data_IF_718107814323
#
_entry.id   IF_718107814323
#
_cell.length_a   1.000
_cell.length_b   1.000
_cell.length_c   1.000
_cell.angle_alpha   90.00
_cell.angle_beta   90.00
_cell.angle_gamma   90.00
#
_symmetry.space_group_name_H-M   'P 1'
#
loop_
_entity.id
_entity.type
_entity.pdbx_description
1 polymer ?
#
# COMPACT_ATOMS: atom_id res chain seq x y z
N UNK A 1 18.51 -5.48 18.43
CA UNK A 1 19.41 -6.43 18.16
C UNK A 1 19.78 -5.86 16.28
N UNK A 2 21.04 -6.42 16.15
CA UNK A 2 21.54 -6.10 14.59
C UNK A 2 20.64 -6.70 13.63
N UNK A 3 20.24 -5.74 12.67
CA UNK A 3 19.21 -5.75 11.53
C UNK A 3 20.49 -6.68 10.36
N UNK A 4 19.66 -8.05 10.05
CA UNK A 4 20.66 -8.83 9.30
C UNK A 4 20.12 -8.41 7.78
N UNK A 5 20.29 -7.45 7.54
CA UNK A 5 20.35 -7.29 5.90
C UNK A 5 21.34 -8.43 5.10
N UNK A 6 20.30 -9.25 4.33
CA UNK A 6 20.93 -9.86 3.37
C UNK A 6 21.60 -9.09 2.54
N UNK A 7 22.63 -9.33 1.66
CA UNK A 7 23.37 -8.49 0.53
C UNK A 7 22.90 -8.97 -0.14
N UNK A 8 21.74 -7.37 -0.94
CA UNK A 8 21.39 -7.83 -2.34
C UNK A 8 22.99 -7.71 -2.96
N UNK A 9 23.15 -8.92 -4.02
CA UNK A 9 23.80 -9.38 -4.89
C UNK A 9 23.53 -8.43 -5.95
N UNK A 10 24.90 -7.44 -5.68
CA UNK A 10 24.89 -5.93 -6.88
C UNK A 10 25.22 -7.01 -8.20
N UNK A 11 24.25 -7.41 -8.88
CA UNK A 11 24.59 -7.80 -10.48
C UNK A 11 24.47 -6.36 -10.86
N UNK A 12 24.58 -6.78 -12.61
CA UNK A 12 24.82 -6.03 -13.66
C UNK A 12 23.10 -5.61 -13.75
N UNK A 13 22.84 -4.19 -13.86
CA UNK A 13 21.22 -3.81 -14.13
C UNK A 13 20.56 -4.72 -15.17
N UNK A 14 19.45 -5.21 -15.13
CA UNK A 14 19.05 -5.89 -15.81
C UNK A 14 18.77 -4.97 -17.17
N UNK A 15 19.03 -5.60 -18.38
CA UNK A 15 18.40 -5.05 -19.98
C UNK A 15 17.13 -4.35 -20.03
N UNK A 16 17.10 -3.13 -20.74
CA UNK A 16 15.53 -2.72 -20.60
C UNK A 16 14.27 -3.55 -21.42
N UNK A 17 13.61 -3.30 -20.07
CA UNK A 17 12.08 -4.01 -20.84
C UNK A 17 11.59 -3.62 -21.85
N UNK A 18 11.14 -4.29 -22.76
CA UNK A 18 10.50 -3.50 -24.39
C UNK A 18 9.16 -4.19 -24.42
N UNK A 19 7.99 -3.75 -25.16
CA UNK A 19 6.34 -3.63 -25.50
C UNK A 19 6.00 -3.46 -24.17
N UNK A 20 4.54 -3.53 -24.04
CA UNK A 20 3.86 -1.92 -23.31
C UNK A 20 4.14 -2.18 -22.03
N UNK A 21 4.15 -1.04 -21.05
CA UNK A 21 4.10 -0.95 -19.66
C UNK A 21 2.32 -1.50 -19.55
N UNK A 22 2.30 -2.41 -18.90
CA UNK A 22 0.31 -2.32 -18.36
C UNK A 22 0.21 -1.79 -17.20
N UNK A 23 -0.49 -0.40 -17.08
CA UNK A 23 -0.86 0.43 -15.95
C UNK A 23 -0.74 -0.91 -14.75
N UNK A 24 -1.75 -1.91 -14.63
CA UNK A 24 -2.09 -3.04 -13.28
C UNK A 24 -0.73 -3.30 -12.98
N UNK A 25 0.84 -3.36 -13.73
CA UNK A 25 1.74 -3.76 -13.65
C UNK A 25 2.25 -2.84 -12.21
N UNK A 26 2.15 -1.25 -12.58
CA UNK A 26 2.79 -0.03 -12.21
C UNK A 26 1.71 0.52 -10.93
N UNK A 27 0.64 0.04 -10.21
CA UNK A 27 -0.61 0.83 -10.12
C UNK A 27 0.17 0.65 -8.22
N UNK A 28 0.33 -0.08 -7.95
CA UNK A 28 0.97 -0.53 -6.60
C UNK A 28 2.71 0.27 -6.27
N UNK A 29 3.34 0.51 -7.11
CA UNK A 29 4.78 0.99 -7.09
C UNK A 29 4.24 2.72 -6.97
N UNK A 30 3.54 2.78 -7.72
CA UNK A 30 3.12 4.16 -7.92
C UNK A 30 2.47 4.75 -6.66
N UNK A 31 1.38 3.92 -6.28
CA UNK A 31 0.86 4.68 -5.13
C UNK A 31 2.19 4.23 -3.91
N UNK A 32 2.66 3.67 -3.49
CA UNK A 32 4.26 3.35 -2.62
C UNK A 32 4.60 4.36 -3.01
N UNK A 33 5.25 4.68 -4.05
CA UNK A 33 5.70 6.26 -4.25
C UNK A 33 5.25 7.40 -3.70
N UNK A 34 4.58 7.13 -4.29
CA UNK A 34 3.65 8.55 -4.23
C UNK A 34 3.31 8.99 -2.31
N UNK A 35 2.56 8.19 -1.86
CA UNK A 35 2.42 7.90 -0.51
C UNK A 35 4.16 8.40 0.44
N UNK A 36 5.07 7.69 -0.14
CA UNK A 36 6.39 7.57 0.83
C UNK A 36 6.68 9.10 0.31
N UNK A 37 6.86 9.52 -0.70
CA UNK A 37 6.85 10.97 -0.77
C UNK A 37 6.36 12.18 -0.69
N UNK A 38 4.85 11.98 0.17
CA UNK A 38 4.32 12.62 0.98
C UNK A 38 4.92 12.76 1.89
N UNK A 39 5.56 11.19 2.82
CA UNK A 39 5.78 11.33 4.04
C UNK A 39 7.25 11.92 4.76
N UNK A 40 7.76 11.90 3.75
CA UNK A 40 9.06 12.59 3.40
C UNK A 40 9.70 14.09 3.40
N UNK A 41 7.79 14.80 2.67
CA UNK A 41 8.41 16.03 2.10
C UNK A 41 8.79 15.83 0.38
N UNK A 42 9.30 15.14 -0.21
CA UNK A 42 9.61 15.27 -1.47
C UNK A 42 8.67 15.74 -2.59
N UNK A 43 7.57 14.82 -2.54
CA UNK A 43 6.38 15.01 -3.59
C UNK A 43 6.15 16.73 -4.25
N UNK A 44 6.14 17.30 -3.15
CA UNK A 44 6.20 18.97 -3.68
C UNK A 44 4.62 18.87 -4.02
N UNK A 45 3.71 18.68 -4.01
CA UNK A 45 2.33 18.55 -4.06
C UNK A 45 1.67 18.18 -2.55
N UNK A 46 0.54 19.29 -2.58
CA UNK A 46 -0.55 18.72 -1.33
C UNK A 46 -1.37 18.04 -2.01
N UNK A 47 -1.66 16.60 -1.04
CA UNK A 47 -2.93 15.48 -1.62
C UNK A 47 -3.74 15.90 -0.43
N UNK A 48 -3.63 16.61 0.49
CA UNK A 48 -4.88 16.82 1.34
C UNK A 48 -5.15 15.54 2.19
N UNK A 49 -3.95 14.80 2.45
CA UNK A 49 -3.56 13.58 3.57
C UNK A 49 -2.37 14.27 4.19
N UNK A 50 -2.62 13.69 5.48
CA UNK A 50 -1.83 14.02 7.01
C UNK A 50 -0.48 13.03 6.69
N UNK A 51 0.37 13.29 7.14
CA UNK A 51 1.78 12.77 7.29
C UNK A 51 1.31 11.97 8.13
N UNK A 52 1.07 11.48 9.41
CA UNK A 52 0.53 10.38 9.96
C UNK A 52 -0.36 9.13 9.11
N UNK A 53 -1.36 9.55 8.55
CA UNK A 53 -2.12 8.74 7.79
C UNK A 53 -1.35 8.19 6.80
N UNK A 54 -0.77 8.45 5.77
CA UNK A 54 0.08 8.39 4.53
C UNK A 54 1.22 7.55 5.38
N UNK A 55 2.13 7.24 6.76
CA UNK A 55 2.56 6.61 6.88
C UNK A 55 2.04 5.19 7.31
N UNK A 56 0.73 5.58 8.21
CA UNK A 56 0.05 4.47 8.39
C UNK A 56 -0.39 3.22 7.63
N UNK A 57 -0.73 3.95 6.52
CA UNK A 57 -1.06 3.03 4.75
C UNK A 57 0.12 2.18 4.97
N UNK A 58 1.38 3.04 4.92
CA UNK A 58 2.92 2.08 4.69
C UNK A 58 2.96 1.25 5.63
N UNK A 59 2.73 1.17 6.68
CA UNK A 59 3.16 0.40 7.85
C UNK A 59 2.89 -0.81 7.62
N UNK A 60 3.99 -1.43 7.86
CA UNK A 60 4.42 -3.56 7.94
C UNK A 60 3.92 -3.87 8.93
N UNK A 61 3.19 -4.82 8.99
CA UNK A 61 2.39 -6.39 10.29
C UNK A 61 3.52 -6.73 10.43
N UNK A 62 4.29 -6.12 11.96
CA UNK A 62 5.40 -6.86 12.65
C UNK A 62 5.24 -8.51 13.17
N UNK A 63 3.88 -8.67 12.66
CA UNK A 63 3.68 -10.21 13.12
C UNK A 63 3.33 -10.95 11.91
N UNK A 64 3.39 -10.77 10.90
CA UNK A 64 2.71 -11.41 9.68
C UNK A 64 4.09 -11.87 8.72
N UNK A 65 4.03 -13.31 8.84
CA UNK A 65 5.21 -13.97 8.58
C UNK A 65 4.57 -14.66 7.01
N UNK A 66 4.75 -14.40 5.95
CA UNK A 66 4.67 -14.73 4.56
C UNK A 66 3.42 -16.07 4.69
N UNK A 67 2.09 -15.45 4.60
CA UNK A 67 0.94 -16.11 4.54
C UNK A 67 0.65 -15.81 2.98
N UNK A 68 0.99 -16.98 2.05
CA UNK A 68 0.39 -16.99 0.80
C UNK A 68 -1.16 -17.42 0.75
N UNK A 69 -1.84 -16.83 1.87
CA UNK A 69 -3.33 -16.84 1.49
C UNK A 69 -3.71 -15.66 0.76
N UNK A 70 -4.08 -16.16 -0.15
CA UNK A 70 -5.10 -15.42 -1.44
C UNK A 70 -5.99 -14.22 -0.81
N UNK A 71 -5.59 -12.87 -1.08
CA UNK A 71 -5.63 -11.96 0.29
C UNK A 71 -7.15 -11.18 -0.63
N UNK A 72 -8.03 -11.89 -0.76
CA UNK A 72 -9.57 -12.09 -0.51
C UNK A 72 -9.97 -10.36 -0.28
N UNK A 73 -10.98 -9.71 -1.11
CA UNK A 73 -11.38 -8.80 -0.49
C UNK A 73 -12.68 -8.69 0.38
N UNK A 74 -12.60 -9.21 1.11
CA UNK A 74 -13.40 -9.99 2.86
C UNK A 74 -12.60 -9.94 3.75
N UNK A 75 -12.91 -8.96 4.57
CA UNK A 75 -13.13 -9.43 5.79
C UNK A 75 -12.27 -7.97 6.44
N UNK A 76 -11.27 -7.71 6.98
CA UNK A 76 -10.02 -6.53 7.48
C UNK A 76 -9.09 -6.60 6.13
N UNK A 77 -9.03 -5.42 5.61
CA UNK A 77 -7.75 -5.37 4.48
C UNK A 77 -5.96 -5.78 5.30
N UNK A 78 -5.29 -6.59 4.90
CA UNK A 78 -3.89 -6.61 5.70
C UNK A 78 -3.36 -5.34 5.07
N UNK A 79 -2.00 -5.27 6.12
CA UNK A 79 -0.63 -4.90 6.21
C UNK A 79 0.11 -4.98 5.11
N UNK A 80 0.79 -4.02 4.45
CA UNK A 80 0.83 -2.79 4.13
C UNK A 80 -0.73 -2.41 3.54
N UNK A 81 -1.42 -1.43 4.36
CA UNK A 81 -2.61 -1.06 3.86
C UNK A 81 -2.65 -0.24 2.23
N UNK A 82 -1.52 0.01 1.80
CA UNK A 82 -1.65 0.79 0.22
C UNK A 82 -1.09 -0.44 -0.34
N UNK A 83 -1.07 -2.08 -0.18
CA UNK A 83 -1.42 -2.83 -1.13
C UNK A 83 -2.97 -3.13 -1.44
N UNK A 84 -3.99 -3.11 -0.10
CA UNK A 84 -5.15 -3.54 -0.44
C UNK A 84 -5.97 -1.91 -1.83
N UNK A 85 -5.33 -1.07 -1.39
CA UNK A 85 -5.93 0.18 -1.96
C UNK A 85 -4.98 0.16 -3.28
N UNK A 86 -3.76 -0.17 -3.89
CA UNK A 86 -3.48 -0.77 -4.82
C UNK A 86 -4.42 -1.69 -5.86
N UNK A 87 -4.82 -3.01 -4.99
CA UNK A 87 -5.61 -3.91 -6.01
C UNK A 87 -7.41 -3.57 -6.34
N UNK A 88 -8.11 -2.29 -5.23
CA UNK A 88 -8.80 -2.12 -5.25
C UNK A 88 -8.93 -0.96 -6.57
N UNK A 89 -7.65 -0.30 -6.73
CA UNK A 89 -7.79 0.67 -8.02
C UNK A 89 -7.44 -0.43 -9.33
N UNK A 90 -6.79 -1.46 -8.95
CA UNK A 90 -6.62 -2.13 -10.19
C UNK A 90 -7.94 -2.89 -10.54
N UNK A 91 -8.75 -3.60 -9.25
CA UNK A 91 -9.92 -4.19 -9.94
C UNK A 91 -11.16 -3.18 -10.50
N UNK A 92 -11.04 -2.20 -9.92
CA UNK A 92 -11.71 -1.16 -10.46
C UNK A 92 -11.49 -0.67 -12.10
N UNK A 93 -10.43 -0.84 -12.17
CA UNK A 93 -9.96 -0.47 -13.79
C UNK A 93 -10.34 -1.97 -14.41
N UNK A 94 -10.21 -3.22 -14.27
CA UNK A 94 -10.86 -4.37 -15.02
C UNK A 94 -12.49 -4.51 -14.72
N UNK A 95 -13.30 -4.36 -13.69
CA UNK A 95 -14.32 -4.70 -13.72
C UNK A 95 -15.82 -2.94 -14.16
N UNK A 96 -14.69 -1.54 -14.22
CA UNK A 96 -15.54 -0.31 -14.15
C UNK A 96 -16.41 -0.44 -13.04
N UNK A 97 -16.62 -1.25 -12.03
CA UNK A 97 -16.78 -1.02 -10.69
C UNK A 97 -16.68 -1.38 -9.61
N UNK A 98 -17.18 -1.03 -8.48
CA UNK A 98 -16.47 -1.26 -7.27
C UNK A 98 -17.08 -2.42 -6.75
N UNK A 99 -15.89 -3.81 -6.14
CA UNK A 99 -16.25 -5.03 -5.70
C UNK A 99 -17.83 -4.62 -4.80
N UNK A 100 -18.82 -4.63 -4.47
CA UNK A 100 -20.27 -4.13 -3.94
C UNK A 100 -19.84 -4.32 -2.77
N UNK A 101 -20.52 -2.89 -2.40
CA UNK A 101 -20.85 -2.57 -0.84
C UNK A 101 -22.71 -2.37 -0.94
N UNK A 102 -22.90 -3.13 -0.41
CA UNK A 102 -24.14 -3.37 0.29
C UNK A 102 -24.49 -2.05 1.50
N UNK A 103 -25.45 -1.25 1.04
CA UNK A 103 -26.67 -0.65 1.45
C UNK A 103 -25.36 0.43 2.52
N UNK A 104 -25.52 1.89 1.82
CA UNK A 104 -25.27 2.99 2.49
C UNK A 104 -26.60 3.54 1.82
N UNK A 105 -27.48 3.49 2.80
CA UNK A 105 -28.67 4.23 2.12
C UNK A 105 -29.00 5.89 1.87
N UNK A 106 -27.59 6.68 1.98
CA UNK A 106 -27.29 7.82 2.24
C UNK A 106 -27.28 8.23 0.85
N UNK A 107 -28.31 9.21 0.15
CA UNK A 107 -28.01 9.78 -0.74
C UNK A 107 -26.90 10.37 -1.31
N UNK A 108 -26.68 11.30 -0.28
CA UNK A 108 -25.05 12.17 -0.35
C UNK A 108 -23.97 10.91 -0.54
N UNK A 109 -23.66 9.84 -0.31
CA UNK A 109 -22.92 9.09 -0.44
C UNK A 109 -22.75 8.53 -1.71
N UNK A 110 -23.96 7.97 -2.41
CA UNK A 110 -24.27 7.50 -3.52
C UNK A 110 -23.60 8.52 -4.67
N UNK A 111 -23.99 9.85 -4.44
CA UNK A 111 -23.32 11.33 -5.19
C UNK A 111 -21.82 10.96 -5.52
N UNK A 112 -21.11 10.69 -3.92
CA UNK A 112 -19.72 11.23 -4.08
C UNK A 112 -19.05 9.67 -4.89
N UNK A 113 -19.68 8.36 -4.62
CA UNK A 113 -19.26 7.34 -5.43
C UNK A 113 -19.80 7.30 -6.80
N UNK A 114 -19.94 8.04 -7.32
CA UNK A 114 -20.52 8.70 -8.54
C UNK A 114 -19.27 9.70 -9.04
N UNK A 115 -19.25 10.73 -8.18
CA UNK A 115 -17.85 11.44 -8.15
C UNK A 115 -16.32 10.53 -8.19
N UNK A 116 -15.99 9.75 -7.42
CA UNK A 116 -15.09 9.09 -6.88
C UNK A 116 -15.06 8.39 -8.64
N UNK A 117 -16.05 7.50 -8.90
CA UNK A 117 -16.12 6.77 -9.88
C UNK A 117 -15.31 7.38 -11.88
N UNK A 118 -16.02 8.70 -11.41
CA UNK A 118 -15.54 9.59 -12.56
C UNK A 118 -14.00 9.57 -12.33
N UNK A 119 -13.40 10.63 -11.17
CA UNK A 119 -12.27 10.54 -11.05
C UNK A 119 -11.41 9.51 -11.35
N UNK A 120 -11.38 8.19 -10.87
CA UNK A 120 -10.77 6.60 -11.08
C UNK A 120 -10.87 6.24 -13.15
N UNK A 121 -11.61 7.05 -13.82
CA UNK A 121 -11.86 6.44 -14.62
C UNK A 121 -10.92 7.57 -16.12
N UNK A 122 -11.18 9.21 -15.33
CA UNK A 122 -10.26 10.29 -15.55
C UNK A 122 -8.83 10.11 -15.53
N UNK A 123 -8.32 9.47 -14.21
CA UNK A 123 -6.94 9.30 -13.63
C UNK A 123 -6.68 8.19 -14.96
N UNK A 124 -7.26 6.87 -14.94
CA UNK A 124 -6.79 6.33 -15.62
C UNK A 124 -6.60 6.02 -16.95
N UNK A 125 -7.30 6.91 -17.88
CA UNK A 125 -7.36 7.56 -18.93
C UNK A 125 -5.83 7.91 -19.25
N UNK A 126 -5.41 8.79 -18.58
CA UNK A 126 -4.10 9.85 -18.50
C UNK A 126 -3.19 8.77 -17.81
N UNK A 127 -2.92 8.17 -17.06
CA UNK A 127 -1.96 6.93 -16.81
C UNK A 127 -1.92 5.89 -18.00
N UNK A 128 -2.60 5.64 -18.79
CA UNK A 128 -2.92 4.82 -19.72
C UNK A 128 -2.29 5.76 -21.08
N UNK A 129 -2.65 6.76 -21.37
CA UNK A 129 -2.03 7.62 -21.82
C UNK A 129 -0.50 7.38 -21.59
N UNK A 130 0.40 8.06 -20.59
CA UNK A 130 1.54 7.68 -20.35
C UNK A 130 2.10 7.26 -20.65
N UNK A 131 1.62 5.90 -19.83
CA UNK A 131 2.24 4.36 -19.97
C UNK A 131 2.14 3.66 -21.24
N UNK A 132 0.82 4.26 -22.15
CA UNK A 132 1.17 3.67 -23.36
C UNK A 132 2.26 4.34 -24.35
N UNK A 133 2.94 5.29 -23.58
CA UNK A 133 4.21 5.87 -24.76
C UNK A 133 5.05 5.79 -24.06
N UNK A 134 5.48 4.55 -23.52
CA UNK A 134 6.57 4.34 -22.83
C UNK A 134 7.59 3.60 -23.70
N UNK A 135 8.70 3.69 -23.90
CA UNK A 135 9.39 2.41 -25.28
C UNK A 135 9.68 1.87 -24.10
N UNK A 136 10.37 2.12 -23.34
CA UNK A 136 11.73 1.14 -22.37
C UNK A 136 11.78 1.53 -20.58
N UNK A 137 11.69 0.69 -20.11
CA UNK A 137 11.20 0.15 -18.51
C UNK A 137 12.95 -0.10 -18.04
N UNK A 138 13.46 1.25 -17.34
CA UNK A 138 14.77 0.84 -16.43
C UNK A 138 14.51 0.93 -14.86
N UNK A 139 15.64 0.02 -14.76
CA UNK A 139 15.84 0.18 -13.07
C UNK A 139 16.90 1.71 -12.80
N UNK A 140 16.65 2.31 -11.45
CA UNK A 140 17.77 3.19 -11.34
C UNK A 140 18.04 2.93 -9.71
N UNK A 141 18.58 3.14 -9.01
CA UNK A 141 19.15 3.09 -7.81
C UNK A 141 19.13 4.22 -7.01
N UNK A 142 19.23 4.17 -5.86
CA UNK A 142 19.21 5.66 -4.99
C UNK A 142 20.85 5.78 -4.71
N UNK A 143 21.50 7.05 -4.82
CA UNK A 143 20.87 8.63 -4.94
C UNK A 143 20.13 8.75 -6.07
N UNK A 144 20.47 8.01 -7.57
CA UNK A 144 20.07 8.74 -8.55
C UNK A 144 18.90 8.70 -9.12
N UNK A 145 17.98 8.03 -8.79
CA UNK A 145 16.95 7.93 -9.52
C UNK A 145 16.42 9.69 -8.29
N UNK A 146 16.20 9.53 -7.18
CA UNK A 146 15.86 11.05 -6.63
C UNK A 146 16.77 12.28 -7.36
N UNK A 147 17.69 11.91 -7.60
CA UNK A 147 18.52 13.02 -8.90
C UNK A 147 17.85 13.04 -10.29
N UNK A 148 17.86 12.07 -10.84
CA UNK A 148 16.88 12.29 -12.01
C UNK A 148 15.48 12.71 -11.62
N UNK A 149 14.74 12.89 -10.49
CA UNK A 149 13.47 13.36 -10.26
C UNK A 149 13.47 14.59 -10.03
N UNK A 150 14.69 15.20 -9.07
CA UNK A 150 14.56 16.40 -8.69
C UNK A 150 15.20 17.53 -9.98
N UNK A 151 15.85 16.79 -11.29
CA UNK A 151 16.62 17.34 -12.78
C UNK A 151 17.81 17.71 -12.21
N UNK A 152 18.61 17.68 -10.93
CA UNK A 152 19.98 17.46 -10.87
C UNK A 152 20.77 16.16 -11.75
N UNK A 153 20.83 15.24 -11.84
CA UNK A 153 20.61 13.77 -13.04
C UNK A 153 20.59 14.17 -13.88
N UNK A 154 21.09 14.91 -14.98
CA UNK A 154 20.38 14.65 -16.64
C UNK A 154 21.12 14.08 -17.73
N UNK A 155 21.86 13.12 -17.29
CA UNK A 155 22.42 12.05 -18.01
C UNK A 155 22.69 10.89 -17.56
N UNK A 156 22.21 9.36 -17.78
CA UNK A 156 22.43 8.05 -17.54
C UNK A 156 23.28 7.39 -18.22
N UNK A 157 24.34 7.39 -17.46
CA UNK A 157 25.46 6.00 -18.04
C UNK A 157 25.62 5.04 -17.89
N UNK A 158 25.33 4.05 -18.94
CA UNK A 158 24.94 2.26 -18.84
C UNK A 158 26.19 1.99 -19.86
N UNK A 159 26.43 0.42 -19.84
CA UNK A 159 27.12 -0.09 -20.96
C UNK A 159 25.88 -0.34 -22.30
N UNK A 160 26.88 -0.36 -23.37
CA UNK A 160 26.16 -0.20 -24.46
C UNK A 160 25.37 -1.67 -25.28
N UNK A 161 24.63 -2.35 -23.62
CA UNK A 161 24.50 -3.95 -23.87
C UNK A 161 23.05 -4.07 -24.14
N UNK A 162 22.63 -5.24 -25.16
CA UNK A 162 21.14 -5.50 -25.12
C UNK A 162 20.43 -4.75 -25.67
N UNK A 163 19.23 -4.24 -25.45
CA UNK A 163 18.05 -3.58 -25.67
C UNK A 163 18.63 -1.96 -25.15
N UNK A 164 19.49 -1.66 -24.52
CA UNK A 164 20.37 -0.11 -24.33
C UNK A 164 20.80 0.35 -25.80
N UNK A 165 20.80 -0.08 -26.29
CA UNK A 165 21.44 0.06 -27.82
C UNK A 165 20.00 0.56 -28.49
N UNK A 166 18.77 -0.02 -28.45
CA UNK A 166 17.73 0.31 -29.38
C UNK A 166 17.22 1.80 -28.65
N UNK A 167 17.63 2.45 -27.77
CA UNK A 167 17.35 3.68 -26.83
C UNK A 167 17.93 5.08 -28.26
N UNK A 168 17.12 5.99 -28.43
CA UNK A 168 17.17 6.70 -29.52
C UNK A 168 16.68 7.85 -29.06
N UNK A 169 17.17 9.46 -29.51
CA UNK A 169 16.36 10.55 -29.57
C UNK A 169 14.97 10.42 -29.54
N UNK A 170 14.18 10.45 -28.35
CA UNK A 170 12.72 10.72 -28.80
C UNK A 170 12.07 9.74 -28.19
N UNK A 171 12.65 8.57 -27.07
CA UNK A 171 12.21 7.66 -26.84
C UNK A 171 11.71 7.89 -25.37
N UNK A 172 10.88 7.50 -24.70
CA UNK A 172 10.23 7.47 -23.77
C UNK A 172 10.88 6.44 -22.89
N UNK A 173 11.55 6.88 -21.58
CA UNK A 173 11.75 5.90 -20.44
C UNK A 173 11.23 6.13 -19.16
N UNK A 174 10.43 5.04 -18.69
CA UNK A 174 10.18 4.73 -17.51
C UNK A 174 11.05 4.36 -16.32
N UNK A 175 11.13 4.85 -15.11
CA UNK A 175 12.39 4.31 -14.09
C UNK A 175 11.52 4.18 -13.38
N UNK A 176 11.81 2.94 -12.90
CA UNK A 176 11.41 2.41 -11.29
C UNK A 176 9.73 2.53 -11.19
N UNK A 177 9.27 2.64 -12.79
CA UNK A 177 7.54 2.13 -12.99
C UNK A 177 6.56 3.25 -12.03
N UNK A 178 7.44 4.62 -11.99
CA UNK A 178 6.53 5.70 -11.25
C UNK A 178 7.13 7.21 -12.20
N UNK A 179 8.61 7.28 -12.81
CA UNK A 179 8.78 8.09 -13.17
C UNK A 179 9.34 8.08 -14.78
N UNK A 180 8.54 9.21 -15.35
CA UNK A 180 8.87 9.04 -16.76
C UNK A 180 9.96 10.31 -17.27
N UNK A 181 10.80 10.04 -18.34
CA UNK A 181 11.95 11.00 -18.50
C UNK A 181 11.65 10.98 -20.37
N UNK A 182 12.15 11.59 -21.06
CA UNK A 182 12.31 11.68 -22.22
C UNK A 182 13.89 12.27 -22.97
N UNK A 183 14.35 11.40 -23.66
CA UNK A 183 15.44 11.05 -24.44
C UNK A 183 15.85 11.88 -25.43
N UNK A 184 16.81 13.16 -25.00
CA UNK A 184 17.36 14.07 -25.70
C UNK A 184 18.18 13.86 -26.63
N UNK A 185 19.30 13.15 -25.85
CA UNK A 185 20.42 12.59 -27.06
C UNK A 185 21.15 11.29 -26.99
N UNK A 186 21.81 10.31 -27.30
CA UNK A 186 22.28 9.76 -26.70
C UNK A 186 23.57 9.35 -27.44
N UNK A 187 24.86 9.45 -26.94
CA UNK A 187 26.30 9.61 -27.63
C UNK A 187 26.67 8.13 -26.49
N UNK A 188 27.87 7.89 -27.66
CA UNK A 188 29.01 6.38 -27.42
C UNK A 188 30.22 7.13 -27.13
N UNK A 189 30.54 6.12 -26.33
CA UNK A 189 32.28 6.32 -25.37
C UNK A 189 32.83 5.34 -25.28
N UNK A 190 34.11 5.24 -25.61
CA UNK A 190 34.83 4.30 -25.18
C UNK A 190 35.02 3.63 -23.94
N UNK A 191 34.70 4.78 -23.10
CA UNK A 191 34.83 4.15 -21.48
C UNK A 191 33.84 5.18 -20.87
N UNK A 192 33.45 4.32 -19.23
CA UNK A 192 32.75 5.42 -18.64
C UNK A 192 33.69 6.61 -17.89
N UNK A 193 35.35 6.90 -18.10
CA UNK A 193 36.13 7.93 -17.71
C UNK A 193 35.69 8.89 -18.84
N UNK A 194 35.66 8.61 -20.20
CA UNK A 194 35.93 9.46 -20.80
C UNK A 194 34.32 10.17 -20.96
N UNK A 195 32.86 9.58 -20.71
CA UNK A 195 31.58 9.75 -20.68
C UNK A 195 31.66 10.95 -19.37
N UNK A 196 32.18 10.47 -18.24
CA UNK A 196 32.45 11.12 -17.08
C UNK A 196 33.16 12.75 -17.36
N UNK A 197 34.14 12.76 -18.22
CA UNK A 197 34.93 13.87 -18.77
C UNK A 197 33.95 14.74 -19.86
N UNK A 198 33.45 14.18 -20.75
CA UNK A 198 32.90 14.84 -21.73
C UNK A 198 31.54 15.34 -21.31
N UNK A 199 30.45 14.89 -20.69
CA UNK A 199 28.86 14.51 -20.39
C UNK A 199 29.16 15.51 -19.22
N UNK A 200 30.50 15.57 -18.33
CA UNK A 200 30.33 16.46 -17.19
C UNK A 200 30.16 15.90 -15.94
N UNK A 201 30.53 15.28 -15.10
CA UNK A 201 30.87 14.50 -13.94
C UNK A 201 29.44 14.62 -12.91
N UNK A 202 29.41 15.90 -12.89
CA UNK A 202 28.17 16.98 -11.79
C UNK A 202 26.99 16.14 -12.95
N UNK A 203 26.48 16.18 -14.16
CA UNK A 203 25.37 16.26 -14.98
C UNK A 203 25.52 14.32 -15.10
N UNK A 204 25.89 13.51 -14.90
CA UNK A 204 26.16 11.81 -14.53
C UNK A 204 25.95 11.69 -13.02
N UNK A 205 26.88 12.16 -12.43
CA UNK A 205 26.73 11.34 -10.72
C UNK A 205 26.79 12.88 -9.84
N UNK A 206 25.97 13.51 -9.82
CA UNK A 206 25.92 14.58 -8.86
C UNK A 206 25.94 14.00 -7.69
N UNK A 207 27.07 14.99 -6.78
CA UNK A 207 27.72 14.69 -5.80
C UNK A 207 29.00 14.11 -5.54
N UNK A 208 29.05 13.32 -6.58
CA UNK A 208 30.95 12.72 -7.01
C UNK A 208 31.67 13.93 -7.30
N UNK A 209 33.19 13.33 -6.50
CA UNK A 209 34.28 14.60 -6.69
C UNK A 209 34.84 14.32 -7.55
N UNK A 210 35.26 13.52 -8.13
CA UNK A 210 36.19 12.97 -9.52
C UNK A 210 36.22 12.06 -10.26
N UNK A 211 36.50 11.83 -11.73
CA UNK A 211 35.93 10.80 -12.33
C UNK A 211 36.00 9.39 -12.17
N UNK A 212 37.51 9.22 -11.19
CA UNK A 212 37.34 7.61 -10.56
C UNK A 212 36.74 7.58 -9.48
N UNK A 213 36.52 8.39 -8.83
CA UNK A 213 35.31 8.10 -8.11
C UNK A 213 33.91 7.54 -8.61
N UNK A 214 33.86 8.36 -9.62
CA UNK A 214 32.64 8.21 -10.49
C UNK A 214 32.66 6.69 -11.57
N UNK A 215 33.74 6.60 -11.61
CA UNK A 215 34.55 5.02 -12.53
C UNK A 215 33.95 4.02 -11.70
N UNK A 216 34.36 4.29 -10.22
CA UNK A 216 34.27 3.19 -9.03
C UNK A 216 32.55 2.96 -8.95
N UNK A 217 31.92 3.74 -8.93
CA UNK A 217 30.69 3.30 -8.84
C UNK A 217 30.06 2.42 -9.98
N UNK A 218 30.20 3.09 -11.08
CA UNK A 218 29.80 1.62 -12.57
C UNK A 218 30.89 0.34 -12.13
N UNK A 219 31.59 0.75 -11.75
CA UNK A 219 32.56 -0.66 -11.33
C UNK A 219 31.23 -1.63 -10.48
N UNK A 220 31.10 -1.30 -9.85
CA UNK A 220 29.61 -2.11 -8.85
C UNK A 220 28.75 -2.91 -9.44
N UNK A 221 28.55 -2.22 -10.97
CA UNK A 221 27.71 -2.81 -12.19
C UNK A 221 28.37 -3.71 -13.38
N UNK A 222 29.21 -3.03 -13.57
CA UNK A 222 29.92 -3.34 -14.55
C UNK A 222 31.42 -3.61 -15.14
N UNK A 223 32.08 -4.75 -15.04
CA UNK A 223 33.69 -5.11 -15.40
C UNK A 223 33.82 -4.25 -16.25
N UNK A 224 35.57 -4.13 -16.33
CA UNK A 224 36.33 -3.66 -17.47
C UNK A 224 36.23 -4.20 -18.58
N UNK A 225 36.45 -5.50 -18.30
CA UNK A 225 35.87 -6.49 -19.92
C UNK A 225 34.38 -5.59 -20.53
N UNK A 226 32.95 -5.67 -20.13
CA UNK A 226 32.05 -5.81 -20.60
C UNK A 226 32.44 -4.34 -21.37
N UNK A 227 32.83 -3.42 -20.27
CA UNK A 227 33.14 -1.80 -21.01
C UNK A 227 33.85 -1.56 -22.35
N UNK A 228 35.58 -2.36 -22.27
CA UNK A 228 35.78 -2.55 -23.45
C UNK A 228 35.51 -2.89 -24.16
N UNK A 229 34.57 -4.41 -24.46
CA UNK A 229 33.96 -4.93 -25.47
C UNK A 229 32.76 -3.89 -26.04
N UNK A 230 31.66 -3.50 -25.62
CA UNK A 230 30.95 -2.81 -25.96
C UNK A 230 30.92 -0.94 -25.96
N UNK A 231 31.43 -0.50 -25.25
CA UNK A 231 31.69 0.66 -24.81
C UNK A 231 30.42 1.42 -24.12
N UNK A 232 30.28 2.70 -23.69
CA UNK A 232 29.59 2.89 -23.08
C UNK A 232 28.61 4.02 -23.92
N UNK A 233 26.81 3.79 -22.99
CA UNK A 233 26.07 4.99 -23.48
C UNK A 233 25.81 6.06 -22.77
N UNK A 234 26.16 7.66 -23.28
CA UNK A 234 25.78 8.65 -21.95
C UNK A 234 23.93 8.96 -22.86
N UNK A 235 22.66 8.93 -21.62
CA UNK A 235 21.57 8.51 -22.24
C UNK A 235 20.93 10.39 -21.77
N UNK A 236 21.48 11.31 -22.58
CA UNK A 236 20.75 12.42 -22.00
C UNK A 236 18.93 12.43 -22.01
N UNK A 237 18.47 12.84 -20.59
CA UNK A 237 17.18 12.97 -20.38
C UNK A 237 16.63 14.69 -20.17
N UNK A 238 15.36 14.82 -20.53
CA UNK A 238 14.64 15.86 -19.52
C UNK A 238 13.21 15.17 -18.92
N UNK A 239 12.99 15.89 -18.14
CA UNK A 239 11.72 15.28 -17.23
C UNK A 239 10.83 15.77 -18.19
N UNK A 240 9.39 15.17 -18.47
CA UNK A 240 8.27 15.93 -19.07
C UNK A 240 7.64 16.76 -17.83
N UNK A 241 6.24 17.53 -18.11
CA UNK A 241 5.80 17.92 -17.34
C UNK A 241 4.81 17.19 -16.19
N UNK A 242 3.98 16.10 -16.98
CA UNK A 242 2.98 15.40 -17.30
C UNK A 242 3.54 14.10 -16.66
N UNK A 243 3.60 14.00 -15.27
CA UNK A 243 4.45 12.51 -14.90
C UNK A 243 2.83 11.98 -13.75
N UNK A 244 3.28 10.49 -14.42
CA UNK A 244 2.35 9.35 -13.17
C UNK A 244 2.23 9.75 -11.83
N UNK A 245 3.15 10.12 -11.07
CA UNK A 245 2.85 10.07 -9.68
C UNK A 245 2.09 11.86 -9.44
N UNK A 246 2.41 12.50 -10.08
CA UNK A 246 1.25 13.82 -10.26
C UNK A 246 -0.38 13.16 -10.33
N UNK A 247 -0.58 12.61 -11.15
CA UNK A 247 -1.98 11.93 -11.61
C UNK A 247 -2.38 10.93 -10.42
N UNK A 248 -1.42 10.31 -9.59
CA UNK A 248 -1.70 9.54 -8.82
C UNK A 248 -2.09 10.81 -7.34
N UNK A 249 -1.62 11.04 -7.28
CA UNK A 249 -1.38 12.59 -6.20
C UNK A 249 -2.55 13.34 -6.02
N UNK A 250 -3.08 13.54 -7.46
CA UNK A 250 -4.44 14.17 -7.82
C UNK A 250 -5.74 13.21 -7.68
N UNK A 251 -5.32 12.10 -7.97
CA UNK A 251 -6.46 11.06 -7.58
C UNK A 251 -6.51 11.03 -5.91
N UNK A 252 -5.23 10.54 -5.24
CA UNK A 252 -5.27 10.80 -3.86
C UNK A 252 -6.08 11.69 -3.38
N UNK A 253 -6.12 13.26 -3.58
CA UNK A 253 -6.62 14.89 -3.31
C UNK A 253 -8.56 14.56 -3.79
N UNK A 254 -8.55 13.79 -4.56
CA UNK A 254 -9.54 13.66 -5.09
C UNK A 254 -10.70 12.83 -4.44
N UNK A 255 -10.06 11.67 -4.24
CA UNK A 255 -10.49 10.65 -2.88
C UNK A 255 -10.57 11.32 -1.65
N UNK A 256 -9.69 11.79 -1.03
CA UNK A 256 -9.80 11.80 0.18
C UNK A 256 -9.74 10.99 1.46
N UNK A 257 -10.08 11.44 2.65
CA UNK A 257 -9.93 10.12 3.61
C UNK A 257 -11.53 9.14 3.78
N UNK A 258 -12.50 9.75 2.76
CA UNK A 258 -13.81 8.91 2.39
C UNK A 258 -13.51 8.13 1.72
N UNK A 259 -13.05 8.34 0.21
CA UNK A 259 -12.59 7.74 -0.24
C UNK A 259 -11.68 6.85 -0.36
N UNK A 260 -10.76 6.93 0.69
CA UNK A 260 -9.53 5.69 0.54
C UNK A 260 -10.25 4.88 1.80
N UNK A 261 -10.85 5.47 2.34
CA UNK A 261 -11.84 4.51 3.55
C UNK A 261 -12.74 3.52 2.84
N UNK A 262 -13.43 3.88 2.13
CA UNK A 262 -14.05 3.54 1.18
C UNK A 262 -13.72 1.88 0.07
N UNK A 263 -12.26 2.87 -0.37
CA UNK A 263 -11.34 1.60 -1.33
C UNK A 263 -10.99 0.68 -0.58
N UNK A 264 -11.10 0.90 1.45
CA UNK A 264 -10.40 0.10 2.22
C UNK A 264 -11.48 -0.89 2.72
N UNK A 265 -12.76 -0.85 1.90
CA UNK A 265 -13.71 -1.56 3.08
C UNK A 265 -14.39 -1.28 4.24
N UNK A 266 -13.82 0.32 3.95
CA UNK A 266 -14.84 0.63 5.58
C UNK A 266 -16.27 1.56 5.18
N UNK A 267 -16.99 1.80 6.08
CA UNK A 267 -18.21 2.27 6.05
C UNK A 267 -18.51 3.55 6.73
N UNK A 268 -19.14 4.56 6.26
CA UNK A 268 -19.23 5.84 6.14
C UNK A 268 -20.57 6.06 6.90
N UNK A 269 -20.34 6.44 8.43
CA UNK A 269 -21.95 6.70 9.47
C UNK A 269 -21.56 7.76 10.05
N UNK A 270 -22.74 8.11 10.64
CA UNK A 270 -22.79 9.29 11.70
C UNK A 270 -21.73 8.79 13.18
N UNK A 271 -20.75 9.65 12.61
CA UNK A 271 -19.37 10.00 14.32
C UNK A 271 -18.26 8.77 13.47
N UNK A 272 -18.10 8.98 12.16
CA UNK A 272 -17.38 7.91 12.16
C UNK A 272 -15.99 8.72 11.56
N UNK A 273 -14.98 8.65 11.98
CA UNK A 273 -13.63 9.10 12.48
C UNK A 273 -12.64 9.32 10.88
N UNK A 274 -12.49 10.27 10.06
CA UNK A 274 -12.11 10.71 9.18
C UNK A 274 -10.97 9.72 8.66
N UNK A 275 -9.87 10.19 9.68
CA UNK A 275 -8.51 9.80 9.17
C UNK A 275 -8.52 8.66 10.05
N UNK A 276 -8.93 7.33 10.35
CA UNK A 276 -9.05 6.22 10.87
C UNK A 276 -9.08 5.33 10.03
N UNK A 277 -8.01 4.37 10.67
CA UNK A 277 -7.30 3.10 9.52
C UNK A 277 -7.96 2.09 10.18
N UNK A 278 -8.34 0.84 9.74
CA UNK A 278 -8.45 -0.59 10.59
C UNK A 278 -6.84 -1.25 11.15
N UNK A 279 -7.27 -1.19 12.53
CA UNK A 279 -6.02 -1.99 12.89
C UNK A 279 -5.72 -3.26 12.42
N UNK A 280 -4.01 -3.30 12.52
CA UNK A 280 -3.45 -4.91 12.11
C UNK A 280 -4.05 -6.03 12.38
N UNK A 281 -4.42 -6.75 11.52
CA UNK A 281 -5.05 -8.03 12.39
C UNK A 281 -4.45 -8.67 13.58
N UNK A 282 -3.23 -8.91 13.22
CA UNK A 282 -2.05 -8.89 14.44
C UNK A 282 -2.63 -8.52 15.71
N UNK A 283 -2.59 -7.28 15.81
CA UNK A 283 -3.11 -6.42 17.04
C UNK A 283 -4.53 -6.56 17.48
N UNK A 284 -5.51 -6.96 16.27
CA UNK A 284 -6.74 -7.41 16.82
C UNK A 284 -6.69 -8.69 17.64
N UNK A 285 -6.05 -9.66 16.74
CA UNK A 285 -5.83 -11.09 17.36
C UNK A 285 -5.28 -10.94 18.76
N UNK A 286 -4.44 -10.53 19.30
CA UNK A 286 -3.26 -10.23 19.68
C UNK A 286 -4.06 -9.81 21.25
N UNK A 287 -4.84 -8.66 21.02
CA UNK A 287 -5.50 -7.68 22.28
C UNK A 287 -6.60 -9.18 22.86
N UNK A 288 -7.17 -9.76 21.58
CA UNK A 288 -8.65 -10.86 21.98
C UNK A 288 -8.22 -11.51 22.88
N UNK A 289 -6.72 -12.37 22.08
CA UNK A 289 -6.36 -13.55 22.93
C UNK A 289 -5.52 -13.29 24.24
N UNK A 290 -5.53 -12.23 24.63
CA UNK A 290 -4.69 -11.55 25.87
C UNK A 290 -5.22 -12.41 27.15
N UNK A 291 -4.49 -13.17 27.90
CA UNK A 291 -5.06 -13.52 29.28
C UNK A 291 -5.62 -12.75 29.88
N UNK A 292 -6.79 -13.16 30.58
CA UNK A 292 -7.90 -12.29 31.28
C UNK A 292 -7.71 -12.65 32.74
N UNK A 293 -7.17 -11.43 33.70
CA UNK A 293 -6.46 -11.38 34.76
C UNK A 293 -5.42 -12.86 35.48
N UNK A 294 -4.27 -12.81 34.28
CA UNK A 294 -3.22 -13.66 34.67
C UNK A 294 -2.84 -14.55 35.97
N UNK A 295 -3.40 -13.06 36.76
CA UNK A 295 -2.85 -13.77 38.25
C UNK A 295 -3.52 -15.26 38.82
N UNK A 296 -4.51 -15.09 38.44
CA UNK A 296 -5.88 -16.07 38.86
C UNK A 296 -5.09 -17.33 38.67
N UNK A 297 -5.31 -18.19 39.62
CA UNK A 297 -4.64 -19.75 39.23
C UNK A 297 -5.26 -20.67 39.13
N UNK A 298 -5.54 -21.39 38.01
CA UNK A 298 -6.14 -22.16 37.56
C UNK A 298 -7.33 -21.75 36.14
N UNK A 299 -7.48 -20.55 35.84
CA UNK A 299 -7.50 -19.94 35.07
C UNK A 299 -6.68 -19.69 33.83
N UNK A 300 -7.30 -19.81 32.60
CA UNK A 300 -6.42 -19.24 31.48
C UNK A 300 -6.89 -18.57 30.66
N UNK A 301 -8.39 -18.43 30.51
CA UNK A 301 -9.48 -17.81 29.70
C UNK A 301 -8.79 -16.48 29.29
N UNK A 302 -8.89 -15.92 27.50
CA UNK A 302 -8.68 -14.63 26.89
C UNK A 302 -9.59 -13.76 27.24
N UNK A 303 -9.71 -12.50 27.29
CA UNK A 303 -10.75 -11.73 27.00
C UNK A 303 -11.76 -12.50 26.06
N UNK A 304 -11.61 -12.62 24.60
CA UNK A 304 -12.28 -13.40 23.52
C UNK A 304 -12.94 -14.18 24.47
N UNK A 305 -12.02 -15.43 24.82
CA UNK A 305 -13.27 -16.40 25.57
C UNK A 305 -14.29 -16.48 26.92
N UNK A 306 -13.88 -15.17 27.84
CA UNK A 306 -14.29 -14.36 28.42
C UNK A 306 -15.48 -13.52 28.27
N UNK A 307 -15.15 -12.81 26.78
CA UNK A 307 -16.56 -12.38 26.47
C UNK A 307 -17.31 -13.79 25.68
N UNK A 308 -17.40 -14.66 25.04
CA UNK A 308 -17.94 -15.56 24.13
C UNK A 308 -18.60 -16.39 25.47
N UNK A 309 -18.61 -16.68 26.62
CA UNK A 309 -18.97 -16.77 27.32
C UNK A 309 -20.32 -16.34 27.68
N UNK A 310 -20.17 -15.17 27.79
CA UNK A 310 -21.70 -14.13 27.94
C UNK A 310 -23.05 -14.51 26.55
N UNK A 311 -22.08 -14.60 25.54
CA UNK A 311 -22.86 -14.76 24.33
C UNK A 311 -23.33 -16.53 23.84
N UNK A 312 -23.03 -17.28 24.10
CA UNK A 312 -23.09 -18.57 23.95
C UNK A 312 -24.83 -19.14 24.08
N UNK A 313 -25.09 -18.43 24.93
CA UNK A 313 -26.46 -19.03 25.85
C UNK A 313 -27.53 -17.71 25.09
N UNK A 314 -26.88 -16.67 24.33
CA UNK A 314 -27.95 -16.04 23.58
C UNK A 314 -28.24 -16.13 22.03
N UNK A 315 -27.43 -16.88 21.81
CA UNK A 315 -27.75 -17.41 19.82
C UNK A 315 -28.95 -18.25 19.86
N UNK A 316 -30.18 -18.25 19.66
CA UNK A 316 -31.24 -19.56 19.41
C UNK A 316 -30.21 -20.10 18.46
N UNK A 317 -29.67 -19.87 17.23
CA UNK A 317 -29.34 -20.60 16.34
C UNK A 317 -27.78 -21.32 16.44
N UNK A 318 -27.01 -20.98 17.37
CA UNK A 318 -26.10 -21.61 17.55
C UNK A 318 -24.51 -20.95 16.95
N UNK A 319 -24.44 -19.86 16.28
CA UNK A 319 -23.80 -19.23 15.71
C UNK A 319 -22.36 -19.02 16.31
N UNK A 320 -22.13 -18.71 17.99
CA UNK A 320 -21.25 -18.62 18.36
C UNK A 320 -20.08 -19.96 18.78
N UNK A 321 -21.23 -20.94 18.77
CA UNK A 321 -20.44 -22.77 18.80
C UNK A 321 -20.58 -23.08 20.26
N UNK A 322 -20.52 -23.79 20.64
CA UNK A 322 -20.27 -24.80 21.99
C UNK A 322 -19.58 -24.37 22.65
N UNK A 323 -19.93 -23.53 23.88
CA UNK A 323 -19.11 -23.28 24.90
C UNK A 323 -18.38 -23.98 25.72
N UNK A 324 -17.61 -25.12 25.64
CA UNK A 324 -17.86 -26.25 27.05
C UNK A 324 -15.88 -26.57 26.95
N UNK A 325 -15.72 -27.73 27.79
CA UNK A 325 -14.17 -28.16 27.84
C UNK A 325 -13.68 -26.96 28.72
N UNK A 326 -12.26 -27.17 28.91
CA UNK A 326 -11.58 -26.91 29.30
C UNK A 326 -11.03 -25.40 28.81
N UNK A 327 -10.39 -24.52 29.45
CA UNK A 327 -9.76 -23.69 29.20
C UNK A 327 -9.07 -22.91 27.67
N UNK A 328 -8.84 -23.90 27.32
CA UNK A 328 -7.41 -24.28 26.33
C UNK A 328 -8.33 -24.55 24.94
N UNK A 329 -9.58 -25.26 25.06
CA UNK A 329 -10.92 -25.56 24.52
C UNK A 329 -11.61 -24.67 23.97
N UNK A 330 -11.52 -23.62 24.99
CA UNK A 330 -12.41 -22.10 24.73
C UNK A 330 -11.89 -21.56 24.52
N UNK A 331 -10.49 -20.78 24.72
CA UNK A 331 -9.86 -20.20 23.82
C UNK A 331 -9.47 -20.31 22.72
N UNK A 332 -9.70 -21.59 22.13
CA UNK A 332 -9.35 -22.33 20.44
C UNK A 332 -10.59 -21.55 20.16
N UNK A 333 -11.84 -21.63 20.42
CA UNK A 333 -12.94 -21.78 19.77
C UNK A 333 -13.09 -19.84 19.81
N UNK A 334 -12.84 -18.95 20.73
CA UNK A 334 -12.85 -17.72 20.80
C UNK A 334 -11.48 -17.59 19.63
N UNK A 335 -10.73 -17.69 19.43
CA UNK A 335 -10.12 -17.57 17.96
C UNK A 335 -10.65 -17.76 16.84
N UNK A 336 -10.82 -19.39 16.67
CA UNK A 336 -11.93 -19.63 15.24
C UNK A 336 -12.69 -18.48 15.37
N UNK A 337 -13.89 -17.89 16.26
CA UNK A 337 -14.31 -16.90 15.93
C UNK A 337 -13.70 -15.34 15.63
N UNK A 338 -12.54 -15.19 16.11
CA UNK A 338 -12.47 -14.16 16.07
C UNK A 338 -11.80 -13.75 14.31
N UNK A 339 -10.82 -14.95 14.06
CA UNK A 339 -10.61 -15.24 12.93
C UNK A 339 -11.52 -15.23 11.88
N UNK A 340 -12.49 -15.97 12.21
CA UNK A 340 -13.73 -16.03 10.92
C UNK A 340 -14.06 -14.36 11.01
N UNK A 341 -14.50 -13.73 12.09
CA UNK A 341 -15.08 -11.92 12.13
C UNK A 341 -14.05 -11.56 10.99
N UNK A 342 -12.67 -11.63 10.98
CA UNK A 342 -11.70 -10.86 10.73
C UNK A 342 -12.02 -11.32 9.10
N UNK A 343 -11.79 -12.31 8.73
CA UNK A 343 -11.47 -12.52 7.58
C UNK A 343 -13.03 -12.91 6.02
N UNK A 344 -14.17 -12.76 7.57
CA UNK A 344 -15.38 -12.62 6.18
C UNK A 344 -16.34 -11.23 7.21
N UNK A 345 -16.07 -10.12 7.65
CA UNK A 345 -16.63 -9.06 7.77
C UNK A 345 -17.11 -8.39 6.50
N UNK A 346 -18.20 -8.09 6.57
CA UNK A 346 -18.81 -6.72 5.31
C UNK A 346 -19.33 -5.82 5.76
N UNK A 347 -18.64 -5.19 7.06
CA UNK A 347 -18.80 -4.01 7.42
C UNK A 347 -17.63 -3.96 8.12
N UNK A 348 -17.49 -2.90 8.36
CA UNK A 348 -16.40 -2.47 9.34
C UNK A 348 -16.01 -0.86 9.57
N UNK A 349 -16.06 0.02 10.52
CA UNK A 349 -15.71 1.54 10.43
C UNK A 349 -15.27 2.03 11.92
N UNK A 350 -14.71 2.54 12.37
CA UNK A 350 -13.98 3.00 13.20
C UNK A 350 -14.83 4.68 13.99
N UNK A 351 -15.01 4.61 14.56
CA UNK A 351 -16.38 5.35 14.97
C UNK A 351 -16.55 5.96 16.45
N UNK A 352 -17.31 6.66 16.57
CA UNK A 352 -17.27 7.44 18.04
C UNK A 352 -18.96 6.45 18.49
N UNK A 353 -18.98 6.10 19.78
CA UNK A 353 -20.24 5.11 19.91
C UNK A 353 -20.94 5.69 21.43
N UNK A 354 -20.15 7.13 21.65
CA UNK A 354 -19.93 8.33 22.92
C UNK A 354 -19.33 8.89 22.56
N UNK A 355 -19.48 10.74 22.84
CA UNK A 355 -18.62 11.70 22.58
C UNK A 355 -17.40 11.50 22.75
N UNK A 356 -16.90 10.20 24.42
CA UNK A 356 -15.33 10.24 24.36
C UNK A 356 -14.97 8.59 24.10
N UNK A 357 -15.77 7.68 23.20
CA UNK A 357 -15.51 6.77 23.48
C UNK A 357 -15.71 5.92 21.44
N UNK A 358 -14.58 5.98 21.27
CA UNK A 358 -14.34 5.84 20.25
C UNK A 358 -13.56 4.21 19.90
N UNK A 359 -14.34 3.63 19.01
CA UNK A 359 -14.21 1.74 18.75
C UNK A 359 -14.05 2.04 17.24
N UNK A 360 -13.18 0.49 17.17
CA UNK A 360 -13.30 -0.23 16.03
C UNK A 360 -14.13 -1.33 15.79
N UNK A 361 -15.20 -1.26 15.11
CA UNK A 361 -16.29 -2.31 14.87
C UNK A 361 -16.15 -3.26 13.44
N UNK A 362 -16.40 -4.31 13.87
CA UNK A 362 -16.58 -5.07 12.76
C UNK A 362 -17.58 -5.81 12.54
N UNK A 363 -18.88 -6.41 11.88
CA UNK A 363 -19.56 -7.58 11.31
C UNK A 363 -19.77 -8.10 10.20
N UNK A 364 -19.87 -9.09 10.33
CA UNK A 364 -20.09 -10.21 9.26
C UNK A 364 -21.61 -10.01 8.57
N UNK A 365 -22.35 -10.69 7.07
CA UNK A 365 -23.35 -10.13 6.98
C UNK A 365 -24.15 -10.58 7.69
N UNK A 366 -24.27 -11.94 8.66
CA UNK A 366 -25.22 -12.07 9.26
C UNK A 366 -25.40 -10.93 10.67
N UNK A 367 -24.62 -9.96 10.95
CA UNK A 367 -24.77 -8.42 11.74
C UNK A 367 -24.31 -9.07 13.13
N UNK A 368 -23.70 -10.76 13.13
CA UNK A 368 -23.03 -10.63 14.44
C UNK A 368 -21.18 -10.32 14.29
N UNK A 369 -20.36 -9.72 15.58
CA UNK A 369 -19.41 -8.43 15.35
C UNK A 369 -18.88 -8.85 16.40
N UNK A 370 -17.28 -7.92 16.69
CA UNK A 370 -16.50 -7.72 17.70
C UNK A 370 -16.22 -6.19 17.68
N UNK A 371 -15.45 -5.42 18.82
CA UNK A 371 -15.18 -4.43 18.92
C UNK A 371 -13.95 -4.33 19.41
N UNK A 372 -13.28 -3.36 19.21
CA UNK A 372 -12.07 -3.18 19.48
C UNK A 372 -11.68 -1.48 20.15
N UNK A 373 -10.95 -1.31 21.17
CA UNK A 373 -10.74 0.03 21.03
C UNK A 373 -9.97 0.69 19.37
N UNK A 374 -9.95 1.89 19.26
CA UNK A 374 -9.41 2.72 18.12
C UNK A 374 -8.34 2.20 17.26
N UNK A 375 -7.42 1.61 18.40
CA UNK A 375 -6.12 1.19 17.81
C UNK A 375 -5.85 -0.59 18.12
N UNK A 376 -6.69 -1.13 18.20
CA UNK A 376 -6.68 -2.33 18.05
C UNK A 376 -6.43 -2.76 19.57
N UNK A 377 -5.96 -2.34 20.71
CA UNK A 377 -5.08 -2.81 21.60
C UNK A 377 -5.74 -3.04 22.47
N UNK A 378 -7.07 -3.18 22.49
CA UNK A 378 -8.18 -3.59 23.76
C UNK A 378 -9.25 -4.00 23.26
N UNK A 379 -9.51 -5.67 23.23
CA UNK A 379 -11.16 -5.57 23.03
C UNK A 379 -11.59 -5.60 23.64
N UNK A 380 -12.60 -4.96 23.21
CA UNK A 380 -13.73 -4.74 24.23
C UNK A 380 -15.37 -6.07 24.51
N UNK A 381 -15.31 -6.86 23.21
CA UNK A 381 -16.86 -7.79 22.97
C UNK A 381 -17.13 -7.86 21.65
N UNK A 382 -17.70 -9.26 21.88
CA UNK A 382 -18.81 -9.41 20.72
C UNK A 382 -19.67 -8.86 20.47
N UNK A 383 -20.56 -8.45 19.52
CA UNK A 383 -22.14 -7.96 19.16
C UNK A 383 -23.25 -9.03 18.49
N UNK A 384 -23.94 -8.80 18.83
CA UNK A 384 -25.25 -9.92 18.65
C UNK A 384 -25.75 -8.85 17.31
N UNK A 385 -26.38 -9.62 16.24
CA UNK A 385 -27.15 -8.47 15.22
C UNK A 385 -28.14 -8.09 15.58
N UNK A 386 -28.38 -6.82 14.77
CA UNK A 386 -29.22 -5.69 14.64
C UNK A 386 -30.56 -6.38 15.34
N UNK A 387 -31.06 -6.09 16.32
CA UNK A 387 -32.68 -6.65 16.57
C UNK A 387 -34.01 -5.29 16.40
N UNK A 388 -34.74 -5.15 15.70
CA UNK A 388 -35.92 -3.82 15.47
C UNK A 388 -36.28 -3.73 17.17
N UNK A 389 -36.30 -2.26 17.64
CA UNK A 389 -36.56 -1.93 19.06
C UNK A 389 -35.62 -2.14 20.07
N UNK A 390 -34.20 -3.15 19.89
CA UNK A 390 -33.21 -3.32 21.04
C UNK A 390 -33.08 -2.24 22.17
N UNK A 391 -33.07 -0.51 21.58
CA UNK A 391 -32.23 0.05 22.59
C UNK A 391 -34.12 0.14 23.23
N UNK A 392 -35.24 0.38 23.04
CA UNK A 392 -36.19 0.39 23.76
C UNK A 392 -36.50 -0.93 24.54
N UNK A 393 -35.70 -2.01 24.56
CA UNK A 393 -35.54 -3.00 25.70
C UNK A 393 -34.38 -3.21 26.68
N UNK A 394 -33.69 -2.14 26.73
CA UNK A 394 -32.43 -1.72 27.43
C UNK A 394 -31.55 -2.42 27.55
N UNK A 395 -30.47 -2.37 26.33
CA UNK A 395 -29.41 -3.36 25.67
C UNK A 395 -28.31 -3.42 27.41
N UNK A 396 -28.43 -4.44 27.73
CA UNK A 396 -26.97 -4.51 28.74
C UNK A 396 -26.03 -4.90 27.73
N UNK A 397 -24.84 -4.46 27.47
CA UNK A 397 -23.57 -4.45 26.92
C UNK A 397 -22.98 -5.45 27.66
#
# INVERSE_FOLDING_TARGET
MADELLPLESGAPPSPATAPVRLLDCVEELLLFTLSSQVDGSLGLDIGLSNDYCSRLLLSDPLHVHSNIGDDFHGVPMYPLYKSLARALEQYSSSGTFLKVPDSDAESFKLKEGEWSKLLLENRSELMKIFGAVDFELHVQEPFFSQLRAGLKSVEGRCAIGDYNRIAPGASLLFNKTLVVEVQHVNQYSSFSEMLQVETLTKVLPGVKTIEEGVHIYRKFYTEEKERTNGVLAICVSKPASQPYVHMANLLTGLGYDGLNFLLGMKHTSGTVPDALPPPRSALVSSAMKPYRPNVKGSSLTYAARALAKHFGRSSDGWWGSFSGSDSEKNRLASDVINHLLSNCSWMNVHLIKPDECVFEIRVPEGYGARWSQDGLKFIGFLEPYVEEGHSKGWKH
#
